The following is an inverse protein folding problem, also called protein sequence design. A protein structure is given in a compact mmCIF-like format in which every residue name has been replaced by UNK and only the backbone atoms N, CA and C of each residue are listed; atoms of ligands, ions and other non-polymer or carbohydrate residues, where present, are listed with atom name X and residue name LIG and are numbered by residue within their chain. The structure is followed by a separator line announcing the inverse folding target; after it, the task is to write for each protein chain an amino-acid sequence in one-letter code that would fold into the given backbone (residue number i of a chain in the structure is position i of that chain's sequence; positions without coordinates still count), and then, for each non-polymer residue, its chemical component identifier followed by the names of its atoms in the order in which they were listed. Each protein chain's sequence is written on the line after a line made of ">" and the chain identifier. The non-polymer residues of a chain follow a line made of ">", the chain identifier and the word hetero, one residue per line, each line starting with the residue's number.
data_IF_793163861575
#
_entry.id   IF_793163861575
#
_cell.length_a   1.000
_cell.length_b   1.000
_cell.length_c   1.000
_cell.angle_alpha   90.00
_cell.angle_beta   90.00
_cell.angle_gamma   90.00
#
_symmetry.space_group_name_H-M   'P 1'
#
loop_
_entity.id
_entity.type
_entity.pdbx_description
1 polymer ?
#
# COMPACT_ATOMS: atom_id res chain seq x y z
N UNK A 1 -6.98 -33.55 -28.62
CA UNK A 1 -6.67 -31.46 -27.98
C UNK A 1 -7.38 -30.79 -28.46
N UNK A 2 -8.90 -30.41 -28.36
CA UNK A 2 -9.39 -29.29 -28.86
C UNK A 2 -8.98 -27.98 -28.27
N UNK A 3 -8.36 -27.24 -28.64
CA UNK A 3 -8.00 -25.83 -28.38
C UNK A 3 -9.46 -24.65 -28.45
N UNK A 4 -9.57 -24.32 -27.28
CA UNK A 4 -10.74 -23.39 -27.03
C UNK A 4 -10.37 -22.22 -27.90
N UNK A 5 -11.12 -21.50 -29.00
CA UNK A 5 -10.74 -20.09 -29.72
C UNK A 5 -11.09 -19.32 -28.65
N UNK A 6 -10.31 -18.52 -28.41
CA UNK A 6 -10.71 -16.82 -28.09
C UNK A 6 -12.13 -16.78 -28.58
N UNK A 7 -12.91 -15.80 -27.32
CA UNK A 7 -14.26 -15.13 -28.06
C UNK A 7 -13.56 -13.70 -28.81
N UNK A 8 -13.76 -13.80 -30.23
CA UNK A 8 -14.11 -12.23 -31.13
C UNK A 8 -13.88 -10.99 -30.19
N UNK A 9 -13.16 -9.89 -30.02
CA UNK A 9 -13.45 -8.69 -29.71
C UNK A 9 -14.00 -7.95 -30.55
N UNK A 10 -15.21 -7.31 -30.05
CA UNK A 10 -16.03 -6.23 -30.65
C UNK A 10 -15.34 -4.56 -30.65
N UNK A 11 -15.17 -4.39 -32.18
CA UNK A 11 -13.89 -3.06 -31.34
C UNK A 11 -15.22 -1.70 -31.48
N UNK A 12 -16.62 -2.13 -31.90
CA UNK A 12 -17.48 -0.84 -31.29
C UNK A 12 -18.17 -0.84 -29.86
N UNK A 13 -17.66 -2.13 -29.17
CA UNK A 13 -17.70 -1.84 -27.77
C UNK A 13 -16.34 -1.08 -27.18
N UNK A 14 -15.64 -0.89 -27.49
CA UNK A 14 -13.80 -0.40 -27.38
C UNK A 14 -14.70 1.01 -27.45
N UNK A 15 -14.52 1.58 -28.62
CA UNK A 15 -14.96 3.23 -28.68
C UNK A 15 -16.46 3.30 -28.00
N UNK A 16 -17.56 2.88 -27.86
CA UNK A 16 -18.16 3.70 -26.95
C UNK A 16 -17.90 3.48 -25.49
N UNK A 17 -16.84 2.84 -24.77
CA UNK A 17 -16.25 2.82 -23.81
C UNK A 17 -15.04 3.81 -23.93
N UNK A 18 -14.75 4.62 -25.09
CA UNK A 18 -13.68 5.55 -25.08
C UNK A 18 -15.27 7.01 -24.44
N UNK A 19 -15.75 6.79 -25.72
CA UNK A 19 -16.62 8.18 -25.88
C UNK A 19 -17.34 7.86 -24.13
N UNK A 20 -17.98 6.95 -23.64
CA UNK A 20 -18.50 7.48 -22.21
C UNK A 20 -17.46 7.76 -20.88
N UNK A 21 -16.46 8.31 -21.34
CA UNK A 21 -14.85 8.47 -20.50
C UNK A 21 -14.89 9.84 -20.97
N UNK A 22 -15.29 10.69 -22.32
CA UNK A 22 -15.01 12.11 -22.34
C UNK A 22 -15.90 12.46 -21.98
N UNK A 23 -17.63 12.18 -21.79
CA UNK A 23 -18.32 13.19 -21.66
C UNK A 23 -18.44 13.00 -20.55
N UNK A 24 -18.58 14.84 -21.00
CA UNK A 24 -18.88 15.65 -19.88
C UNK A 24 -19.95 15.10 -18.18
N UNK A 25 -19.71 15.46 -17.02
CA UNK A 25 -20.62 14.76 -16.20
C UNK A 25 -22.11 16.00 -16.37
N UNK A 26 -23.00 14.93 -16.43
CA UNK A 26 -24.74 15.91 -16.37
C UNK A 26 -24.66 15.90 -14.85
N UNK A 27 -25.34 17.10 -14.76
CA UNK A 27 -25.57 17.81 -13.58
C UNK A 27 -26.60 16.69 -12.76
N UNK A 28 -26.31 16.33 -11.59
CA UNK A 28 -27.15 15.47 -10.92
C UNK A 28 -28.43 16.23 -10.62
N UNK A 29 -29.48 15.73 -11.12
CA UNK A 29 -30.56 16.17 -10.59
C UNK A 29 -31.13 15.60 -9.56
N UNK A 30 -31.39 16.21 -8.39
CA UNK A 30 -31.50 16.00 -6.86
C UNK A 30 -32.78 14.99 -6.90
N UNK A 31 -32.63 14.15 -5.97
CA UNK A 31 -33.30 13.40 -4.87
C UNK A 31 -32.93 14.20 -2.83
N UNK A 32 -33.69 14.99 -3.21
CA UNK A 32 -33.56 15.37 -1.35
C UNK A 32 -33.33 14.97 -0.27
N UNK A 33 -33.38 15.68 0.17
CA UNK A 33 -33.59 16.07 1.77
C UNK A 33 -32.13 15.35 3.03
N UNK A 34 -32.00 16.33 3.62
CA UNK A 34 -31.95 16.67 5.04
C UNK A 34 -30.08 16.37 5.54
N UNK A 35 -29.57 17.89 6.17
CA UNK A 35 -28.07 17.34 6.35
C UNK A 35 -28.33 17.20 7.62
N UNK A 36 -26.62 16.39 8.45
CA UNK A 36 -26.03 16.76 9.25
C UNK A 36 -25.01 16.15 9.66
N UNK A 37 -24.35 16.24 9.46
CA UNK A 37 -22.96 15.14 10.02
C UNK A 37 -23.12 15.53 11.43
N UNK A 38 -22.80 14.68 12.42
CA UNK A 38 -21.67 14.68 13.07
C UNK A 38 -20.27 13.70 12.79
N UNK A 39 -19.64 13.23 13.45
CA UNK A 39 -18.47 12.31 13.15
C UNK A 39 -18.65 11.49 14.17
N UNK A 40 -19.07 10.31 13.40
CA UNK A 40 -19.03 8.92 14.54
C UNK A 40 -17.22 8.30 13.70
N UNK A 41 -16.42 7.93 14.60
CA UNK A 41 -15.09 7.31 14.77
C UNK A 41 -16.22 5.61 14.99
N UNK A 42 -16.22 5.40 13.55
CA UNK A 42 -16.44 4.17 13.22
C UNK A 42 -14.76 2.98 13.52
N UNK A 43 -14.54 2.52 14.39
CA UNK A 43 -13.60 1.47 14.89
C UNK A 43 -14.07 0.33 13.39
N UNK A 44 -13.00 0.32 12.61
CA UNK A 44 -13.10 -0.77 11.37
C UNK A 44 -12.76 -1.97 11.75
N UNK A 45 -13.84 -2.60 12.85
CA UNK A 45 -14.23 -3.72 12.77
C UNK A 45 -13.62 -4.25 11.08
N UNK A 46 -13.26 -5.73 10.50
CA UNK A 46 -12.67 -6.52 9.55
C UNK A 46 -13.65 -5.79 8.03
N UNK A 47 -12.85 -5.72 7.19
CA UNK A 47 -12.99 -6.13 5.53
C UNK A 47 -11.78 -7.17 4.90
N UNK A 48 -12.31 -8.75 5.10
CA UNK A 48 -11.66 -9.13 4.33
C UNK A 48 -12.01 -9.08 3.12
N UNK A 49 -10.73 -8.51 1.68
CA UNK A 49 -11.46 -8.93 0.36
C UNK A 49 -9.88 -9.08 -0.03
N UNK A 50 -10.05 -10.26 -0.27
CA UNK A 50 -9.21 -11.14 -1.29
C UNK A 50 -7.67 -10.71 -1.95
N UNK A 51 -6.77 -11.17 -1.74
CA UNK A 51 -5.24 -11.62 -2.56
C UNK A 51 -4.66 -12.73 -1.47
N UNK A 52 -5.15 -13.82 -1.78
CA UNK A 52 -4.70 -15.49 -1.33
C UNK A 52 -3.18 -14.72 -1.36
N UNK A 53 -2.34 -15.06 -1.07
CA UNK A 53 -1.03 -14.94 -1.02
C UNK A 53 -0.84 -16.47 -0.27
N UNK A 54 -0.33 -17.04 -1.21
CA UNK A 54 0.79 -18.49 -0.94
C UNK A 54 1.04 -18.28 0.57
N UNK A 55 0.68 -19.71 1.38
CA UNK A 55 1.12 -19.30 2.67
C UNK A 55 2.70 -18.82 2.89
N UNK A 56 3.19 -18.27 3.05
CA UNK A 56 4.73 -18.34 3.43
C UNK A 56 4.75 -19.28 4.56
N UNK A 57 5.33 -20.71 4.52
CA UNK A 57 5.98 -21.56 5.51
C UNK A 57 6.20 -20.87 6.70
N UNK A 58 5.80 -21.08 7.72
CA UNK A 58 5.86 -20.01 8.79
C UNK A 58 7.69 -20.01 9.64
N UNK A 59 8.29 -19.19 8.99
CA UNK A 59 9.30 -18.32 9.70
C UNK A 59 8.92 -17.98 11.23
N UNK A 60 8.96 -18.93 12.16
CA UNK A 60 8.64 -18.80 13.58
C UNK A 60 7.54 -18.02 13.83
N UNK A 61 6.99 -18.19 15.31
CA UNK A 61 5.56 -17.50 15.61
C UNK A 61 6.32 -15.51 16.14
N UNK A 62 4.77 -15.27 14.92
CA UNK A 62 5.10 -13.34 15.19
C UNK A 62 5.12 -12.89 16.93
N UNK A 63 5.96 -12.72 16.86
CA UNK A 63 5.73 -11.73 18.49
C UNK A 63 4.51 -11.34 19.18
N UNK A 64 4.29 -11.70 20.22
CA UNK A 64 2.87 -11.23 20.48
C UNK A 64 3.20 -9.62 20.81
N UNK A 65 1.77 -8.79 20.48
CA UNK A 65 1.15 -7.39 20.74
C UNK A 65 2.46 -6.90 19.83
N UNK A 66 3.19 -7.73 18.84
CA UNK A 66 3.67 -6.41 17.62
C UNK A 66 3.03 -6.51 16.67
N UNK A 67 2.61 -5.56 15.63
CA UNK A 67 2.24 -5.26 14.17
C UNK A 67 3.09 -5.66 13.38
N UNK A 68 2.82 -6.86 12.34
CA UNK A 68 3.14 -7.25 11.68
C UNK A 68 3.74 -5.99 10.71
N UNK A 69 2.90 -4.55 10.22
CA UNK A 69 3.30 -3.76 9.22
C UNK A 69 3.15 -2.64 9.60
N UNK A 70 4.04 -1.71 9.67
CA UNK A 70 4.11 -0.08 10.16
C UNK A 70 3.90 1.17 9.42
N UNK A 71 3.45 2.14 9.10
CA UNK A 71 3.47 3.12 7.97
C UNK A 71 4.14 3.85 8.89
N UNK A 72 5.45 4.44 8.23
CA UNK A 72 6.40 5.33 8.83
C UNK A 72 5.99 6.65 8.01
N UNK A 73 5.73 7.51 9.04
CA UNK A 73 5.70 9.01 8.70
C UNK A 73 6.68 9.50 8.71
N UNK A 74 7.54 10.15 7.32
CA UNK A 74 8.79 11.09 7.77
C UNK A 74 8.25 12.93 7.80
N UNK A 75 8.57 13.00 9.46
CA UNK A 75 8.29 14.01 9.64
C UNK A 75 9.28 15.00 9.18
N UNK A 76 10.73 15.00 8.43
CA UNK A 76 11.51 15.58 8.17
C UNK A 76 11.48 15.31 6.67
N UNK A 77 11.36 16.43 5.38
CA UNK A 77 11.95 16.06 4.20
C UNK A 77 13.35 15.13 3.91
N UNK A 78 13.83 16.11 4.42
CA UNK A 78 15.74 15.80 3.90
C UNK A 78 15.86 14.40 4.38
N UNK A 79 15.42 13.71 5.26
CA UNK A 79 15.28 12.09 5.53
C UNK A 79 14.59 11.62 4.57
N UNK A 80 13.71 11.66 4.15
CA UNK A 80 13.47 11.09 2.99
C UNK A 80 13.64 10.89 1.80
N UNK A 81 14.62 12.25 1.18
CA UNK A 81 15.47 12.46 0.08
C UNK A 81 16.28 11.90 0.08
N UNK A 82 17.17 11.50 1.15
CA UNK A 82 18.72 11.00 1.24
C UNK A 82 18.29 9.60 1.40
N UNK A 83 16.69 8.68 1.73
CA UNK A 83 16.89 7.34 1.55
C UNK A 83 16.79 7.19 0.17
N UNK A 84 15.98 8.19 -0.77
CA UNK A 84 15.84 7.70 -1.93
C UNK A 84 17.18 7.69 -3.03
N UNK A 85 17.83 8.61 -2.48
CA UNK A 85 19.26 8.70 -3.20
C UNK A 85 20.01 7.69 -2.52
N UNK A 86 20.15 7.05 -1.55
CA UNK A 86 20.84 5.95 -0.85
C UNK A 86 20.46 4.28 -2.04
N UNK A 87 19.03 4.72 -1.87
CA UNK A 87 18.07 3.45 -2.66
C UNK A 87 18.51 3.63 -3.88
N UNK A 88 18.80 4.75 -4.66
CA UNK A 88 19.47 4.53 -6.29
C UNK A 88 20.83 3.73 -6.48
N UNK A 89 21.57 3.95 -5.31
CA UNK A 89 22.60 3.88 -5.57
C UNK A 89 23.04 2.39 -5.01
N UNK A 90 22.27 1.78 -4.19
CA UNK A 90 21.92 0.37 -4.07
C UNK A 90 21.60 -0.26 -5.16
N UNK A 91 20.66 0.61 -6.20
CA UNK A 91 19.51 -0.63 -7.19
C UNK A 91 18.98 -1.20 -6.34
N UNK A 92 18.14 -0.47 -5.21
CA UNK A 92 17.04 -1.50 -4.84
C UNK A 92 16.12 -0.20 -3.97
N UNK A 93 14.91 -1.29 -3.97
CA UNK A 93 13.67 -0.47 -3.64
C UNK A 93 13.96 0.73 -2.25
N UNK A 94 13.33 1.89 -2.20
CA UNK A 94 13.34 2.57 -0.88
C UNK A 94 12.74 1.63 0.50
N UNK A 95 11.85 0.81 0.27
CA UNK A 95 11.18 -0.05 1.62
C UNK A 95 12.64 -1.04 1.70
N UNK A 96 13.28 -1.49 1.09
CA UNK A 96 14.30 -2.39 1.08
C UNK A 96 15.33 -1.91 1.68
N UNK A 97 15.58 -0.62 1.47
CA UNK A 97 16.62 -0.09 1.92
C UNK A 97 16.22 0.55 3.63
N UNK A 98 15.16 1.38 3.49
CA UNK A 98 14.65 1.50 4.87
C UNK A 98 14.79 0.78 6.14
N UNK A 99 14.65 -0.75 5.68
CA UNK A 99 14.44 -1.88 6.43
C UNK A 99 16.01 -2.45 6.80
N UNK A 100 16.63 -1.99 5.96
CA UNK A 100 18.13 -2.67 6.44
C UNK A 100 18.68 -1.38 6.97
N UNK A 101 18.53 0.00 6.97
CA UNK A 101 19.17 1.22 7.79
C UNK A 101 18.24 1.08 8.72
N UNK A 102 17.57 0.84 9.16
CA UNK A 102 16.67 0.46 10.32
C UNK A 102 17.23 -1.15 11.49
N UNK A 103 17.67 -1.79 10.11
CA UNK A 103 17.95 -2.72 11.22
C UNK A 103 19.44 -2.45 12.02
N UNK A 104 20.68 -1.72 10.83
CA UNK A 104 21.94 -1.65 10.97
C UNK A 104 22.11 -0.32 12.68
N UNK A 105 20.88 0.64 12.22
CA UNK A 105 20.90 1.54 13.54
C UNK A 105 20.58 1.10 15.03
N UNK A 106 19.19 0.17 14.53
CA UNK A 106 18.88 -0.34 16.40
C UNK A 106 20.60 -1.36 16.55
N UNK A 107 21.05 -2.20 15.67
CA UNK A 107 22.30 -2.99 16.12
C UNK A 107 23.10 -1.69 16.77
N UNK A 108 23.61 -0.62 15.75
CA UNK A 108 24.34 -0.21 16.33
C UNK A 108 23.60 0.69 17.94
N UNK A 109 22.87 0.91 17.96
CA UNK A 109 22.25 1.74 19.04
C UNK A 109 22.17 0.45 20.45
N UNK A 110 22.47 -0.72 20.15
CA UNK A 110 22.44 -1.66 21.02
C UNK A 110 23.79 -2.14 21.62
N UNK A 111 24.65 -1.94 21.13
CA UNK A 111 26.17 -2.41 20.68
C UNK A 111 26.58 -0.80 21.78
N UNK A 112 26.16 0.36 21.55
CA UNK A 112 26.36 1.37 22.29
C UNK A 112 26.16 1.37 24.04
N UNK A 113 24.69 0.76 23.92
CA UNK A 113 24.13 0.78 25.78
C UNK A 113 24.95 0.13 26.11
N UNK A 114 25.53 -1.58 25.44
CA UNK A 114 26.47 -2.40 26.23
C UNK A 114 27.95 -2.15 26.35
N UNK A 115 28.30 -0.87 25.77
CA UNK A 115 29.63 -0.21 25.53
C UNK A 115 29.71 0.15 27.12
N UNK A 116 28.60 0.94 27.22
CA UNK A 116 28.34 2.28 28.63
C UNK A 116 27.93 1.19 29.68
N UNK A 117 28.08 -0.06 30.33
CA UNK A 117 27.75 -0.53 30.74
C UNK A 117 29.14 -1.46 31.72
#
# INVERSE_FOLDING_TARGET
>A
MAIKKRPAVDPAAIERFGDAADAPPAPAAQAATTATTPLAVAKSAGRAAGTAKRPVESAGEWPSGLGRTLLVRWPDPALAKELAEVAALEDRSQHKTALRALQRGLEALRADHQSER
#
